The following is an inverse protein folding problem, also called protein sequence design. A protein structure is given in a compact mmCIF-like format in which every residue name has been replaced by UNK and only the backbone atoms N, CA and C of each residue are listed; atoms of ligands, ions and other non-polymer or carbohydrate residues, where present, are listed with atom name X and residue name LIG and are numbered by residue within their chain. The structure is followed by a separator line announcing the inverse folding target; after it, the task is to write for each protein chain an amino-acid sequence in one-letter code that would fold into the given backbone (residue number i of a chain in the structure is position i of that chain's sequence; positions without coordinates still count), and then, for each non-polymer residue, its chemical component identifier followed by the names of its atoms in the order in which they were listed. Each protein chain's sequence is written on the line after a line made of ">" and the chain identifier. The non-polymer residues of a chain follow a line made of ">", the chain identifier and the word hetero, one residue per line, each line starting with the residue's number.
data_IF_806123876638
#
_entry.id   IF_806123876638
#
_cell.length_a   1.000
_cell.length_b   1.000
_cell.length_c   1.000
_cell.angle_alpha   90.00
_cell.angle_beta   90.00
_cell.angle_gamma   90.00
#
_symmetry.space_group_name_H-M   'P 1'
#
loop_
_entity.id
_entity.type
_entity.pdbx_description
1 polymer ?
#
# COMPACT_ATOMS: atom_id res chain seq x y z
N UNK A 1 -5.09 -19.06 -2.25
CA UNK A 1 -5.09 -18.52 -0.36
C UNK A 1 -6.16 -17.54 0.13
N UNK A 2 -6.61 -17.82 0.48
CA UNK A 2 -7.53 -16.35 1.14
C UNK A 2 -7.23 -15.12 1.86
N UNK A 3 -5.88 -15.84 2.67
CA UNK A 3 -5.21 -14.79 3.60
C UNK A 3 -3.91 -15.03 3.28
N UNK A 4 -2.88 -13.94 2.56
CA UNK A 4 -1.60 -13.74 2.54
C UNK A 4 -0.88 -14.04 3.81
N UNK A 5 -0.17 -15.02 4.81
CA UNK A 5 0.42 -14.74 6.11
C UNK A 5 1.20 -13.42 6.02
N UNK A 6 1.55 -13.43 7.37
CA UNK A 6 2.72 -12.07 7.73
C UNK A 6 3.67 -12.45 7.17
N UNK A 7 4.22 -14.00 7.49
CA UNK A 7 5.53 -14.49 6.76
C UNK A 7 5.31 -14.35 5.15
N UNK A 8 4.26 -14.36 5.03
CA UNK A 8 4.29 -14.49 3.26
C UNK A 8 4.69 -13.32 2.73
N UNK A 9 3.97 -12.13 3.24
CA UNK A 9 4.31 -11.06 3.17
C UNK A 9 5.51 -10.05 2.95
N UNK A 10 6.03 -10.81 4.16
CA UNK A 10 7.68 -10.25 4.49
C UNK A 10 8.38 -10.69 3.50
N UNK A 11 8.79 -12.32 3.38
CA UNK A 11 9.12 -12.58 1.92
C UNK A 11 8.90 -11.81 0.73
N UNK A 12 8.02 -11.48 0.35
CA UNK A 12 7.15 -10.97 -0.61
C UNK A 12 8.31 -9.13 -0.54
N UNK A 13 7.77 -8.48 0.31
CA UNK A 13 8.82 -7.31 0.83
C UNK A 13 10.51 -7.67 0.90
N UNK A 14 10.97 -9.12 0.81
CA UNK A 14 12.36 -9.18 1.20
C UNK A 14 12.65 -9.45 -0.24
N UNK A 15 11.81 -10.23 -1.27
CA UNK A 15 12.31 -10.60 -2.57
C UNK A 15 12.00 -9.16 -3.72
N UNK A 16 11.13 -8.20 -3.03
CA UNK A 16 11.19 -6.95 -3.90
C UNK A 16 12.22 -6.13 -3.64
N UNK A 17 12.77 -5.97 -2.24
CA UNK A 17 14.11 -5.27 -1.94
C UNK A 17 15.22 -5.89 -2.53
N UNK A 18 15.46 -7.22 -2.27
CA UNK A 18 16.48 -7.78 -2.80
C UNK A 18 16.42 -7.99 -4.66
N UNK A 19 15.44 -7.66 -5.11
CA UNK A 19 15.01 -6.93 -6.70
C UNK A 19 15.57 -5.99 -6.82
N UNK A 20 14.94 -4.42 -6.10
CA UNK A 20 15.85 -3.50 -5.86
C UNK A 20 17.05 -2.84 -6.40
N UNK A 21 17.61 -3.99 -5.67
CA UNK A 21 19.21 -3.82 -5.04
C UNK A 21 19.87 -4.44 -5.92
N UNK A 22 19.13 -5.80 -6.30
CA UNK A 22 20.48 -6.78 -6.78
C UNK A 22 21.87 -7.14 -6.91
N UNK A 23 22.43 -6.95 -4.89
CA UNK A 23 23.37 -6.94 -4.70
C UNK A 23 24.47 -4.87 -4.91
N UNK A 24 24.16 -4.76 -5.32
CA UNK A 24 24.28 -3.07 -5.43
C UNK A 24 23.77 -2.20 -4.69
N UNK A 25 25.15 -1.37 -3.96
CA UNK A 25 24.77 -0.13 -3.19
C UNK A 25 24.84 0.71 -4.00
N UNK A 26 24.74 2.14 -2.61
CA UNK A 26 24.24 1.61 -1.22
C UNK A 26 22.83 1.35 -1.13
N UNK A 27 22.43 1.10 0.06
CA UNK A 27 21.45 0.19 0.14
C UNK A 27 20.51 1.67 1.48
N UNK A 28 19.09 1.96 1.15
CA UNK A 28 18.33 2.42 2.05
C UNK A 28 17.46 1.35 2.90
N UNK A 29 17.25 1.83 4.18
CA UNK A 29 16.48 1.07 5.20
C UNK A 29 15.33 0.35 4.34
N UNK A 30 14.66 -0.99 4.51
CA UNK A 30 13.79 -1.68 4.08
C UNK A 30 12.46 -1.18 3.82
N UNK A 31 11.64 -0.33 5.12
CA UNK A 31 10.70 0.72 5.32
C UNK A 31 10.71 1.77 4.63
N UNK A 32 11.68 2.14 4.19
CA UNK A 32 11.78 3.55 3.54
C UNK A 32 11.84 3.44 2.01
N UNK A 33 12.34 1.98 1.03
CA UNK A 33 11.45 1.37 0.33
C UNK A 33 10.25 2.13 -0.59
N UNK A 34 9.25 1.77 0.93
CA UNK A 34 8.32 1.70 0.51
C UNK A 34 7.12 3.08 0.53
N UNK A 35 8.11 3.99 0.78
CA UNK A 35 7.52 5.21 1.01
C UNK A 35 7.09 5.95 -0.22
N UNK A 36 6.68 7.08 -0.51
CA UNK A 36 6.57 8.19 -1.49
C UNK A 36 7.69 9.01 -1.85
N UNK A 37 8.53 9.47 -2.96
CA UNK A 37 9.28 9.83 -3.26
C UNK A 37 9.85 10.97 -2.37
N UNK A 38 8.59 12.04 -2.25
CA UNK A 38 8.65 13.08 -1.53
C UNK A 38 8.84 13.20 -0.25
N UNK A 39 8.77 12.01 0.13
CA UNK A 39 9.71 11.42 2.05
C UNK A 39 10.87 10.56 1.93
N UNK A 40 11.37 10.97 0.89
CA UNK A 40 13.06 10.31 0.97
C UNK A 40 13.13 8.61 0.27
N UNK A 41 11.74 8.41 -0.15
CA UNK A 41 11.48 6.94 -0.29
C UNK A 41 11.58 6.30 -2.04
N UNK A 42 11.49 5.13 -2.50
CA UNK A 42 10.83 4.92 -3.81
C UNK A 42 10.35 4.68 -4.34
N UNK A 43 8.88 4.75 -3.38
CA UNK A 43 7.53 4.92 -4.38
C UNK A 43 7.57 3.18 -4.86
N UNK A 44 7.51 2.34 -4.03
CA UNK A 44 7.73 1.14 -3.88
C UNK A 44 6.11 0.75 -3.56
N UNK A 45 5.36 -0.35 -3.94
CA UNK A 45 4.10 -0.45 -3.51
C UNK A 45 4.35 -1.75 -2.61
N UNK A 46 3.79 -1.18 -1.37
CA UNK A 46 4.03 -1.76 -0.22
C UNK A 46 3.29 -3.04 0.09
N UNK A 47 3.47 -4.58 -0.16
CA UNK A 47 3.21 -5.66 -0.05
C UNK A 47 1.58 -5.97 0.45
N UNK A 48 1.83 -5.32 2.00
CA UNK A 48 0.72 -5.64 3.23
C UNK A 48 0.16 -4.33 2.99
N UNK A 49 0.23 -3.39 2.52
CA UNK A 49 -0.90 -1.92 2.32
C UNK A 49 -1.63 -2.68 1.52
N UNK A 50 -1.36 -3.01 0.04
CA UNK A 50 -1.73 -3.23 -0.74
C UNK A 50 -3.08 -4.57 -0.77
N UNK A 51 -2.56 -5.55 -0.21
CA UNK A 51 -3.24 -6.50 0.32
C UNK A 51 -4.61 -6.02 1.28
N UNK A 52 -4.56 -5.34 2.67
CA UNK A 52 -5.47 -4.10 3.02
C UNK A 52 -6.37 -3.66 1.64
N UNK A 53 -5.82 -2.75 1.27
CA UNK A 53 -6.22 -1.91 0.26
C UNK A 53 -7.51 -2.72 -0.62
N UNK A 54 -7.02 -4.16 -1.24
CA UNK A 54 -7.69 -5.22 -1.60
C UNK A 54 -9.29 -5.63 -0.90
N UNK A 55 -9.00 -5.73 0.22
CA UNK A 55 -10.21 -6.27 0.89
C UNK A 55 -11.60 -4.55 1.27
N UNK A 56 -10.96 -3.97 0.96
CA UNK A 56 -11.91 -2.75 0.70
C UNK A 56 -13.03 -3.26 0.23
N UNK A 57 -12.96 -3.68 -1.45
CA UNK A 57 -14.54 -4.17 -2.03
C UNK A 57 -14.99 -5.20 -1.24
N UNK A 58 -14.80 -5.89 -0.22
CA UNK A 58 -15.56 -6.89 0.66
C UNK A 58 -16.72 -5.68 1.38
N UNK A 59 -15.73 -5.05 2.18
CA UNK A 59 -15.96 -3.56 2.83
C UNK A 59 -17.35 -3.22 2.36
N UNK A 60 -16.86 -2.83 1.14
CA UNK A 60 -17.86 -1.64 0.73
C UNK A 60 -19.44 -2.39 0.39
N UNK A 61 -19.42 -3.60 0.21
CA UNK A 61 -20.54 -4.15 0.01
C UNK A 61 -21.57 -4.25 1.26
N UNK A 62 -20.79 -4.69 2.51
CA UNK A 62 -21.70 -4.09 4.22
C UNK A 62 -21.98 -2.70 4.36
N UNK A 63 -20.64 -1.61 3.38
CA UNK A 63 -20.68 -0.41 4.44
C UNK A 63 -22.09 0.60 3.72
N UNK A 64 -21.77 0.22 2.37
CA UNK A 64 -22.94 0.97 0.62
C UNK A 64 -23.40 -0.24 0.28
N UNK A 65 -24.31 -0.31 0.05
CA UNK A 65 -24.99 -1.70 -0.16
C UNK A 65 -25.32 -1.35 -0.77
N UNK A 66 -26.41 -0.18 -1.49
CA UNK A 66 -27.10 0.31 -1.85
C UNK A 66 -26.15 0.49 -3.53
N UNK A 67 -25.18 1.42 -3.19
CA UNK A 67 -24.10 1.89 -4.26
C UNK A 67 -23.39 0.19 -4.90
N UNK A 68 -22.88 -0.39 -4.47
CA UNK A 68 -22.02 -1.64 -4.64
C UNK A 68 -23.69 -2.71 -3.82
N UNK A 69 -23.62 -3.54 -5.29
CA UNK A 69 -25.27 -4.25 -4.65
C UNK A 69 -24.17 -5.78 -5.05
N UNK A 70 -24.45 -6.98 -3.93
CA UNK A 70 -23.69 -7.60 -4.26
C UNK A 70 -24.40 -9.19 -3.47
N UNK A 71 -25.30 -10.04 -4.65
CA UNK A 71 -25.07 -11.10 -3.87
C UNK A 71 -24.78 -12.26 -2.41
N UNK A 72 -23.26 -11.34 -2.56
CA UNK A 72 -22.33 -11.79 -0.75
C UNK A 72 -23.25 -11.21 -0.21
N UNK A 73 -23.93 -10.19 0.27
CA UNK A 73 -24.27 -9.16 1.44
C UNK A 73 -25.09 -9.60 2.56
N UNK A 74 -26.21 -10.85 2.02
CA UNK A 74 -26.88 -11.47 2.69
C UNK A 74 -26.09 -12.54 3.61
N UNK A 75 -25.45 -13.31 2.87
CA UNK A 75 -24.57 -14.56 3.32
C UNK A 75 -23.51 -13.92 4.86
N UNK A 76 -22.39 -12.65 4.37
CA UNK A 76 -22.00 -12.24 4.92
C UNK A 76 -22.46 -11.79 5.91
N UNK A 77 -23.92 -10.84 6.26
CA UNK A 77 -24.42 -10.53 7.17
C UNK A 77 -24.86 -11.38 8.44
N UNK A 78 -25.23 -12.79 7.70
CA UNK A 78 -25.89 -13.65 8.50
C UNK A 78 -24.59 -14.22 8.87
N UNK A 79 -23.47 -14.74 8.63
CA UNK A 79 -22.42 -15.05 9.62
C UNK A 79 -21.91 -14.14 10.36
N UNK A 80 -22.20 -12.64 10.28
CA UNK A 80 -21.58 -12.03 11.40
C UNK A 80 -22.89 -11.75 12.41
N UNK A 81 -24.13 -11.94 12.02
CA UNK A 81 -24.90 -12.16 12.93
C UNK A 81 -24.98 -13.76 13.68
N UNK A 82 -24.27 -14.90 13.47
CA UNK A 82 -24.06 -15.96 14.22
C UNK A 82 -22.52 -15.35 15.26
N UNK A 83 -22.04 -14.34 15.24
CA UNK A 83 -21.36 -13.93 16.07
C UNK A 83 -21.79 -13.37 17.66
N UNK A 84 -21.47 -13.50 18.51
CA UNK A 84 -22.05 -13.73 20.18
C UNK A 84 -22.36 -12.38 20.25
N UNK A 85 -23.86 -12.17 20.31
CA UNK A 85 -24.42 -10.65 20.36
C UNK A 85 -24.77 -10.17 19.10
N UNK A 86 -24.80 -10.45 18.47
CA UNK A 86 -24.87 -9.98 17.06
C UNK A 86 -26.34 -10.37 16.33
N UNK A 87 -26.85 -11.17 17.04
CA UNK A 87 -28.11 -11.86 16.42
C UNK A 87 -28.54 -10.53 15.42
N UNK A 88 -28.91 -9.74 16.24
CA UNK A 88 -30.30 -8.72 16.28
C UNK A 88 -29.31 -7.67 15.61
N UNK A 89 -27.76 -7.26 15.83
CA UNK A 89 -27.19 -6.73 15.27
C UNK A 89 -26.19 -7.06 14.69
N UNK A 90 -26.32 -7.28 13.04
CA UNK A 90 -24.70 -8.24 12.67
C UNK A 90 -23.38 -7.33 12.26
N UNK A 91 -23.80 -5.86 12.67
CA UNK A 91 -22.82 -4.71 12.54
C UNK A 91 -21.49 -5.21 13.94
N UNK A 92 -21.90 -5.48 14.92
CA UNK A 92 -21.83 -5.34 16.18
C UNK A 92 -19.73 -5.69 16.06
N UNK A 93 -19.60 -6.74 15.53
CA UNK A 93 -18.18 -7.17 15.80
C UNK A 93 -17.47 -6.58 14.85
N UNK A 94 -18.02 -5.37 14.13
CA UNK A 94 -17.10 -3.94 13.62
C UNK A 94 -17.03 -3.25 14.33
N UNK A 95 -18.21 -2.98 15.55
CA UNK A 95 -18.00 -2.12 16.69
C UNK A 95 -17.01 -2.36 17.39
N UNK A 96 -17.04 -3.19 17.76
CA UNK A 96 -16.14 -3.59 18.69
C UNK A 96 -15.50 -5.44 18.72
N UNK A 97 -14.71 -5.00 18.82
CA UNK A 97 -13.50 -6.61 18.70
C UNK A 97 -13.30 -7.49 19.46
N UNK A 98 -14.24 -7.37 20.89
CA UNK A 98 -14.04 -8.57 21.86
C UNK A 98 -15.28 -9.20 20.83
N UNK A 99 -16.16 -9.00 20.49
CA UNK A 99 -17.26 -10.28 19.89
C UNK A 99 -17.23 -10.92 18.47
N UNK A 100 -15.78 -10.58 18.19
CA UNK A 100 -14.94 -11.43 17.47
C UNK A 100 -14.51 -12.68 17.61
N UNK A 101 -15.50 -13.09 17.90
CA UNK A 101 -14.93 -15.02 18.39
C UNK A 101 -13.74 -16.28 17.55
N UNK A 102 -13.09 -16.50 18.08
CA UNK A 102 -11.83 -17.04 16.93
C UNK A 102 -12.55 -18.15 16.42
N UNK A 103 -13.37 -19.38 17.34
CA UNK A 103 -13.82 -20.20 17.07
C UNK A 103 -15.28 -20.04 16.23
N UNK A 104 -15.65 -19.24 15.85
CA UNK A 104 -16.63 -18.91 14.08
C UNK A 104 -15.99 -18.66 13.41
N UNK A 105 -14.43 -18.39 13.83
CA UNK A 105 -13.33 -17.40 12.17
C UNK A 105 -12.46 -18.51 12.32
N UNK A 106 -12.50 -19.30 11.17
CA UNK A 106 -10.79 -20.30 11.14
C UNK A 106 -9.83 -19.06 10.58
N UNK A 107 -9.36 -19.47 11.66
CA UNK A 107 -7.44 -18.65 11.53
C UNK A 107 -7.20 -18.32 10.33
N UNK A 108 -7.13 -19.31 9.57
CA UNK A 108 -6.33 -19.40 7.92
C UNK A 108 -7.21 -19.48 6.95
N UNK A 109 -8.64 -20.05 6.93
CA UNK A 109 -9.77 -19.97 6.21
C UNK A 109 -11.01 -18.86 5.78
N UNK A 110 -10.41 -18.39 6.92
CA UNK A 110 -12.02 -16.90 6.96
C UNK A 110 -11.31 -15.49 6.95
N UNK A 111 -12.11 -14.97 5.76
CA UNK A 111 -11.95 -13.62 5.34
C UNK A 111 -12.20 -12.59 5.98
N UNK A 112 -12.68 -13.31 7.10
CA UNK A 112 -13.11 -11.91 8.39
C UNK A 112 -11.97 -11.77 8.75
N UNK A 113 -10.76 -11.83 9.39
CA UNK A 113 -9.72 -11.51 9.60
C UNK A 113 -9.08 -10.45 8.84
N UNK A 114 -8.96 -10.84 7.38
CA UNK A 114 -8.45 -9.45 6.35
C UNK A 114 -9.84 -8.39 6.34
N UNK A 115 -11.01 -8.50 6.54
CA UNK A 115 -12.54 -7.35 6.65
C UNK A 115 -11.69 -6.80 7.82
N UNK A 116 -11.78 -7.43 8.99
CA UNK A 116 -11.49 -6.70 10.32
C UNK A 116 -10.38 -5.70 10.16
N UNK A 117 -9.29 -6.51 9.70
CA UNK A 117 -8.08 -5.91 10.07
C UNK A 117 -7.93 -4.37 8.98
N UNK A 118 -9.11 -4.90 7.89
CA UNK A 118 -8.90 -3.52 6.87
C UNK A 118 -9.96 -2.31 7.59
N UNK A 119 -10.81 -2.75 8.24
CA UNK A 119 -12.00 -1.99 9.36
C UNK A 119 -10.76 -0.92 10.08
N UNK A 120 -10.48 -2.20 11.04
CA UNK A 120 -9.35 -1.39 12.09
C UNK A 120 -8.57 -0.26 11.81
N UNK A 121 -7.99 -0.35 10.42
CA UNK A 121 -6.97 0.03 9.87
C UNK A 121 -7.57 1.65 9.95
N UNK A 122 -8.80 1.90 9.34
CA UNK A 122 -9.55 3.04 9.27
C UNK A 122 -10.00 3.71 10.83
N UNK A 123 -9.81 2.93 11.94
CA UNK A 123 -10.06 3.17 13.27
C UNK A 123 -11.60 3.86 13.14
N UNK A 124 -12.84 2.98 12.94
CA UNK A 124 -14.00 2.79 13.14
C UNK A 124 -14.62 2.37 14.02
N UNK A 125 -13.54 2.04 15.23
CA UNK A 125 -14.22 0.81 16.12
C UNK A 125 -14.93 2.18 17.25
N UNK A 126 -16.20 1.95 17.88
CA UNK A 126 -16.71 2.30 19.39
C UNK A 126 -18.21 2.22 19.04
N UNK A 127 -19.00 1.96 20.24
CA UNK A 127 -20.37 2.20 20.46
C UNK A 127 -20.62 3.18 20.37
N UNK A 128 -19.94 4.78 20.59
CA UNK A 128 -19.86 5.74 20.58
C UNK A 128 -20.27 6.43 19.12
N UNK A 129 -19.96 5.94 18.36
CA UNK A 129 -19.91 6.05 16.75
C UNK A 129 -21.31 5.73 15.91
N UNK A 130 -22.12 4.91 16.72
CA UNK A 130 -23.54 4.16 15.93
C UNK A 130 -24.64 5.27 16.82
N UNK A 131 -25.48 5.46 16.09
CA UNK A 131 -26.79 6.23 15.97
C UNK A 131 -27.89 5.39 16.40
N UNK A 132 -27.84 4.01 15.98
CA UNK A 132 -29.07 2.83 16.59
C UNK A 132 -28.55 1.46 16.84
N UNK A 133 -29.14 1.11 18.06
CA UNK A 133 -28.98 -0.30 18.36
C UNK A 133 -29.89 -0.30 18.92
N UNK A 134 -30.06 -2.27 18.44
CA UNK A 134 -31.73 -2.94 18.79
C UNK A 134 -31.55 -3.01 20.45
N UNK A 135 -32.32 -3.19 20.94
CA UNK A 135 -32.93 -3.06 22.59
C UNK A 135 -32.47 -4.16 22.83
N UNK A 136 -32.20 -5.49 22.26
CA UNK A 136 -32.25 -6.52 22.30
C UNK A 136 -30.47 -7.03 22.84
N UNK A 137 -30.06 -6.18 21.88
CA UNK A 137 -28.49 -5.71 21.52
C UNK A 137 -28.05 -4.73 23.13
N UNK A 138 -28.95 -3.95 23.11
CA UNK A 138 -28.46 -3.09 24.07
C UNK A 138 -28.32 -3.88 25.99
N UNK A 139 -29.24 -4.40 25.99
CA UNK A 139 -29.84 -5.46 26.95
C UNK A 139 -28.48 -6.33 27.51
N UNK A 140 -28.10 -7.04 26.25
CA UNK A 140 -26.95 -8.18 26.51
C UNK A 140 -25.91 -7.94 26.40
N UNK A 141 -25.98 -6.19 26.29
CA UNK A 141 -23.48 -5.71 26.31
C UNK A 141 -23.51 -5.33 28.16
N UNK A 142 -22.57 -5.41 28.05
CA UNK A 142 -21.83 -4.67 29.46
C UNK A 142 -21.93 -3.00 29.52
N UNK A 143 -22.54 -3.16 30.65
CA UNK A 143 -22.93 -1.86 30.62
C UNK A 143 -22.05 -0.53 30.06
N UNK A 144 -20.57 -0.93 30.75
CA UNK A 144 -19.81 0.10 30.71
C UNK A 144 -19.44 0.50 29.42
N UNK A 145 -19.84 -0.47 27.92
CA UNK A 145 -19.44 0.16 26.70
C UNK A 145 -20.45 0.86 26.24
N UNK A 146 -21.69 1.12 27.27
CA UNK A 146 -23.04 1.79 26.74
C UNK A 146 -22.88 3.52 27.13
N UNK A 147 -21.60 3.77 27.59
CA UNK A 147 -21.30 4.88 28.48
C UNK A 147 -20.17 5.47 28.48
N UNK A 148 -20.40 6.98 28.47
CA UNK A 148 -19.00 7.75 27.77
C UNK A 148 -18.71 8.33 29.25
N UNK A 149 -17.45 8.88 29.65
CA UNK A 149 -17.09 9.95 30.47
C UNK A 149 -16.74 9.02 32.10
N UNK A 150 -16.96 7.38 31.96
CA UNK A 150 -16.47 6.89 32.82
C UNK A 150 -14.55 7.46 33.37
N UNK A 151 -15.29 7.42 34.33
CA UNK A 151 -13.12 7.91 35.02
C UNK A 151 -12.26 6.32 35.15
N UNK A 152 -10.99 5.96 35.33
CA UNK A 152 -10.63 4.61 35.12
C UNK A 152 -11.00 4.27 36.06
N UNK A 153 -10.94 4.87 38.09
CA UNK A 153 -11.56 4.31 38.88
C UNK A 153 -12.75 3.97 39.20
N UNK A 154 -13.55 4.12 38.16
CA UNK A 154 -14.79 4.18 38.36
C UNK A 154 -15.32 2.33 38.76
N UNK A 155 -16.23 2.29 39.30
CA UNK A 155 -16.31 1.05 39.66
C UNK A 155 -17.23 -0.16 38.83
N UNK A 156 -17.61 0.38 37.15
CA UNK A 156 -17.88 -0.44 36.62
C UNK A 156 -16.88 -1.00 35.59
N UNK A 157 -15.53 -0.20 35.92
CA UNK A 157 -14.05 -0.99 35.45
C UNK A 157 -13.65 -1.77 36.02
N UNK A 158 -13.97 -2.32 37.46
CA UNK A 158 -13.76 -3.50 38.09
C UNK A 158 -15.03 -4.43 38.00
N UNK A 159 -16.18 -4.04 37.14
CA UNK A 159 -16.86 -5.24 37.00
C UNK A 159 -17.02 -5.09 35.16
N UNK A 160 -16.13 -5.64 34.07
CA UNK A 160 -16.43 -5.67 33.09
C UNK A 160 -17.31 -6.14 32.36
N UNK A 161 -17.70 -6.94 33.07
CA UNK A 161 -19.52 -8.08 32.63
C UNK A 161 -20.53 -7.55 32.82
N UNK A 162 -20.56 -6.43 34.19
CA UNK A 162 -21.74 -6.07 34.54
C UNK A 162 -22.72 -5.61 33.50
N UNK A 163 -23.92 -7.23 33.25
CA UNK A 163 -25.02 -6.50 32.18
C UNK A 163 -25.69 -5.09 32.00
N UNK A 164 -25.77 -4.58 30.45
CA UNK A 164 -26.72 -2.99 30.45
C UNK A 164 -28.42 -3.52 31.33
N UNK A 165 -29.39 -4.68 31.47
CA UNK A 165 -30.22 -5.38 31.50
C UNK A 165 -30.02 -5.33 33.32
N UNK A 166 -29.31 -5.06 33.91
CA UNK A 166 -29.27 -4.77 35.39
C UNK A 166 -29.57 -3.28 35.92
N UNK A 167 -29.42 -2.14 34.83
CA UNK A 167 -29.81 -0.81 34.67
C UNK A 167 -31.08 -0.41 33.93
N UNK A 168 -31.00 -0.80 32.98
CA UNK A 168 -32.10 -0.52 31.73
C UNK A 168 -32.94 -1.75 31.66
N UNK A 169 -34.44 -1.24 31.69
CA UNK A 169 -34.98 -2.61 31.34
C UNK A 169 -36.24 -1.95 30.11
N UNK A 170 -36.55 -3.04 29.22
CA UNK A 170 -37.40 -2.29 28.38
C UNK A 170 -38.92 -2.57 29.00
N UNK A 171 -39.56 -1.60 29.30
CA UNK A 171 -41.03 -1.08 29.47
C UNK A 171 -42.29 -1.55 28.46
N UNK A 172 -43.03 -2.79 29.11
CA UNK A 172 -43.63 -3.36 27.47
C UNK A 172 -44.96 -2.77 28.09
N UNK A 173 -45.52 -1.94 28.91
CA UNK A 173 -46.95 -1.08 28.87
C UNK A 173 -46.39 0.89 27.70
N UNK A 174 -45.22 1.21 28.14
CA UNK A 174 -44.76 2.83 27.28
C UNK A 174 -43.90 1.79 26.17
N UNK A 175 -43.79 1.03 25.61
CA UNK A 175 -42.88 0.33 24.58
C UNK A 175 -41.62 0.90 24.39
N UNK A 176 -40.95 1.15 25.97
CA UNK A 176 -39.55 2.30 25.60
C UNK A 176 -38.42 1.42 26.64
N UNK A 177 -36.96 1.37 26.68
CA UNK A 177 -36.11 1.71 27.10
C UNK A 177 -36.60 2.33 28.11
N UNK A 178 -36.18 2.19 29.65
CA UNK A 178 -35.65 2.87 31.03
C UNK A 178 -35.05 2.56 31.65
N UNK A 179 -34.10 3.45 32.36
CA UNK A 179 -33.71 3.15 33.91
C UNK A 179 -34.52 2.63 34.67
N UNK A 180 -34.35 1.33 35.63
CA UNK A 180 -34.88 0.75 36.67
C UNK A 180 -34.54 1.37 37.52
N UNK A 181 -35.84 1.23 38.54
CA UNK A 181 -36.27 2.52 39.56
C UNK A 181 -35.61 1.46 40.82
N UNK A 182 -35.51 2.36 41.96
CA UNK A 182 -34.58 1.90 43.07
C UNK A 182 -35.43 0.62 43.72
N UNK A 183 -37.05 0.83 43.57
CA UNK A 183 -37.24 -1.41 44.27
C UNK A 183 -37.19 -2.09 43.01
N UNK A 184 -36.90 -2.17 41.61
CA UNK A 184 -36.35 -3.26 40.72
C UNK A 184 -35.19 -3.47 40.90
N UNK A 185 -34.43 -2.62 41.62
CA UNK A 185 -32.64 -3.30 41.92
C UNK A 185 -32.67 -4.68 43.01
N UNK A 186 -32.26 -6.08 42.23
CA UNK A 186 -32.24 -7.48 43.71
C UNK A 186 -31.06 -7.04 43.86
N UNK A 187 -29.65 -6.34 43.37
CA UNK A 187 -28.82 -6.08 43.88
C UNK A 187 -27.51 -5.03 43.17
N UNK A 188 -26.90 -4.59 43.85
CA UNK A 188 -26.19 -3.25 43.43
C UNK A 188 -26.63 -1.73 43.72
N UNK A 189 -27.96 -1.92 44.42
CA UNK A 189 -29.12 -0.93 44.77
C UNK A 189 -28.10 0.68 44.68
N UNK A 190 -26.79 0.60 45.37
CA UNK A 190 -26.44 1.70 45.79
C UNK A 190 -25.59 2.46 44.55
N UNK A 191 -24.73 0.89 43.83
CA UNK A 191 -24.24 1.56 43.12
C UNK A 191 -24.41 1.93 41.57
N UNK A 192 -25.62 1.75 41.44
CA UNK A 192 -26.87 1.83 40.62
C UNK A 192 -27.75 3.23 40.66
N UNK A 193 -27.88 3.33 42.05
CA UNK A 193 -27.95 4.58 42.30
C UNK A 193 -27.06 5.95 42.34
N UNK A 194 -26.08 5.70 42.81
CA UNK A 194 -24.88 6.37 42.19
C UNK A 194 -24.61 6.89 40.65
N UNK A 195 -24.64 5.74 39.94
CA UNK A 195 -24.62 6.14 37.96
C UNK A 195 -25.99 6.66 37.89
N UNK A 196 -26.53 6.59 38.27
CA UNK A 196 -28.30 7.56 38.01
C UNK A 196 -28.32 8.69 38.40
N UNK A 197 -27.29 9.09 39.42
CA UNK A 197 -26.87 10.92 39.54
C UNK A 197 -25.98 10.87 38.74
N UNK A 198 -25.06 10.53 38.67
CA UNK A 198 -23.73 10.55 37.60
C UNK A 198 -24.51 10.88 36.20
N UNK A 199 -25.34 10.27 35.80
CA UNK A 199 -26.52 10.25 34.39
C UNK A 199 -26.95 11.36 34.61
N UNK A 200 -27.99 11.38 35.22
CA UNK A 200 -29.08 12.59 35.32
C UNK A 200 -29.03 13.49 35.72
N UNK A 201 -28.15 13.74 37.22
CA UNK A 201 -28.18 14.98 37.67
C UNK A 201 -26.60 15.45 37.76
N UNK A 202 -26.02 14.78 37.46
CA UNK A 202 -24.81 15.49 37.55
C UNK A 202 -23.89 15.11 36.30
N UNK A 203 -24.38 14.75 35.12
CA UNK A 203 -23.98 14.46 33.87
C UNK A 203 -22.68 14.81 33.60
N UNK A 204 -22.50 14.21 34.35
CA UNK A 204 -20.62 13.63 34.07
C UNK A 204 -20.20 12.13 33.10
N UNK A 205 -21.38 11.56 33.24
CA UNK A 205 -21.90 10.35 32.48
C UNK A 205 -22.78 10.20 31.50
N UNK A 206 -22.86 9.97 30.53
CA UNK A 206 -23.45 9.92 29.23
C UNK A 206 -23.48 8.24 28.84
N UNK A 207 -24.76 8.49 28.39
CA UNK A 207 -24.91 7.06 27.33
C UNK A 207 -24.82 7.39 25.72
N UNK A 208 -24.09 6.60 25.06
CA UNK A 208 -24.12 6.79 23.78
C UNK A 208 -25.03 6.65 23.32
N UNK A 209 -25.02 7.55 22.04
CA UNK A 209 -25.55 8.08 20.59
C UNK A 209 -27.16 7.03 20.93
N UNK A 210 -26.58 5.83 20.20
CA UNK A 210 -27.90 5.11 19.77
C UNK A 210 -28.54 4.59 20.72
N UNK A 211 -28.20 4.53 21.91
CA UNK A 211 -29.56 4.33 23.23
C UNK A 211 -30.55 5.16 23.19
N UNK A 212 -30.44 6.37 23.28
CA UNK A 212 -31.21 7.54 23.02
C UNK A 212 -32.77 7.47 22.41
N UNK A 213 -32.74 6.15 21.15
CA UNK A 213 -33.48 6.65 20.41
C UNK A 213 -34.43 5.60 21.08
N UNK A 214 -34.41 4.13 21.75
CA UNK A 214 -34.84 3.69 22.27
C UNK A 214 -36.09 4.24 23.37
N UNK A 215 -34.88 4.95 24.29
CA UNK A 215 -35.63 5.89 25.44
C UNK A 215 -36.67 6.55 24.70
N UNK A 216 -36.29 7.83 24.20
CA UNK A 216 -37.25 8.57 23.65
C UNK A 216 -38.61 8.23 22.79
N UNK A 217 -38.30 7.29 21.86
CA UNK A 217 -39.51 6.67 21.26
C UNK A 217 -39.57 5.47 21.27
N UNK A 218 -40.75 4.67 21.04
CA UNK A 218 -41.10 3.80 21.01
C UNK A 218 -40.05 2.73 19.99
N UNK A 219 -39.59 1.76 20.11
CA UNK A 219 -38.94 1.08 18.95
C UNK A 219 -39.97 0.30 17.61
N UNK A 220 -39.45 0.92 16.30
CA UNK A 220 -40.14 0.62 15.45
C UNK A 220 -40.41 -1.72 15.67
N UNK A 221 -41.73 -1.40 15.26
CA UNK A 221 -41.85 -3.22 15.04
C UNK A 221 -41.67 -3.45 14.06
N UNK A 222 -40.91 -2.91 13.02
CA UNK A 222 -40.76 -3.60 11.72
C UNK A 222 -39.27 -4.07 12.04
N UNK A 223 -38.82 -5.55 11.43
CA UNK A 223 -37.86 -6.08 11.56
C UNK A 223 -36.56 -5.47 10.85
N UNK A 224 -35.95 -4.86 10.76
CA UNK A 224 -35.03 -4.12 10.25
C UNK A 224 -34.10 -4.77 8.77
N UNK A 225 -34.22 -4.18 7.82
CA UNK A 225 -33.43 -4.84 6.66
C UNK A 225 -31.99 -4.43 6.64
N UNK A 226 -31.16 -5.58 7.31
CA UNK A 226 -30.07 -5.40 7.34
C UNK A 226 -29.32 -4.63 6.11
N UNK A 227 -29.34 -5.75 5.09
CA UNK A 227 -28.93 -5.71 3.13
C UNK A 227 -29.43 -4.21 2.70
N UNK A 228 -29.93 -3.10 3.18
CA UNK A 228 -30.68 -1.89 2.99
C UNK A 228 -29.81 -1.09 4.06
N UNK A 229 -29.39 -1.23 5.20
CA UNK A 229 -28.91 -0.17 6.29
C UNK A 229 -27.76 0.57 6.21
N UNK A 230 -27.55 1.85 5.81
CA UNK A 230 -26.51 2.52 5.62
C UNK A 230 -25.61 2.38 7.22
N UNK A 231 -25.11 1.25 7.20
CA UNK A 231 -23.64 1.31 8.77
C UNK A 231 -22.96 2.45 8.87
N UNK A 232 -22.75 3.12 7.35
CA UNK A 232 -21.92 4.35 8.31
C UNK A 232 -22.58 5.79 8.62
N UNK A 233 -23.83 6.04 7.65
CA UNK A 233 -24.77 7.03 8.43
C UNK A 233 -23.94 8.18 8.30
N UNK A 234 -24.18 8.80 9.51
CA UNK A 234 -23.59 9.92 9.65
C UNK A 234 -21.80 10.14 9.97
N UNK A 235 -21.01 8.83 10.35
CA UNK A 235 -19.87 9.05 10.93
C UNK A 235 -18.94 9.53 9.24
N UNK A 236 -19.73 9.98 7.92
CA UNK A 236 -18.87 9.96 6.66
C UNK A 236 -18.13 8.80 6.49
N UNK A 237 -17.86 8.50 5.07
CA UNK A 237 -16.34 8.64 4.79
C UNK A 237 -15.36 9.15 4.98
N UNK A 238 -14.17 8.72 6.04
CA UNK A 238 -13.40 9.81 6.04
C UNK A 238 -12.71 9.80 5.04
N UNK A 239 -12.06 11.32 4.52
CA UNK A 239 -11.16 11.61 3.19
C UNK A 239 -10.37 10.83 2.94
N UNK A 240 -9.45 9.81 4.21
CA UNK A 240 -9.45 8.90 3.96
C UNK A 240 -9.21 7.41 3.26
N UNK A 241 -10.74 7.54 3.54
CA UNK A 241 -11.53 6.28 2.96
C UNK A 241 -11.21 6.17 1.46
N UNK A 242 -11.79 7.63 1.01
CA UNK A 242 -11.92 7.82 -0.65
C UNK A 242 -10.53 7.70 -1.18
N UNK A 243 -9.01 8.35 -0.62
CA UNK A 243 -7.75 7.88 -0.61
C UNK A 243 -7.63 6.39 -1.07
N UNK A 244 -7.98 5.48 0.11
CA UNK A 244 -7.40 4.31 -0.46
C UNK A 244 -8.01 3.48 -1.07
N UNK A 245 -8.01 3.83 -2.14
CA UNK A 245 -8.38 3.24 -3.64
C UNK A 245 -7.16 2.02 -4.46
N UNK A 246 -7.59 1.13 -5.06
CA UNK A 246 -6.43 0.44 -5.98
C UNK A 246 -5.81 1.04 -6.78
N UNK A 247 -6.71 2.05 -7.44
CA UNK A 247 -5.97 3.08 -8.62
C UNK A 247 -5.56 4.17 -7.87
N UNK A 248 -6.12 5.26 -6.69
CA UNK A 248 -5.60 5.88 -6.13
C UNK A 248 -4.35 5.73 -4.96
N UNK A 249 -4.37 4.84 -4.54
CA UNK A 249 -2.90 4.44 -3.95
C UNK A 249 -2.03 4.38 -4.46
N UNK A 250 -2.06 3.67 -6.10
CA UNK A 250 -0.92 3.06 -6.92
C UNK A 250 -0.97 4.77 -7.74
N UNK A 251 -1.41 5.53 -7.92
CA UNK A 251 -1.34 6.86 -8.11
C UNK A 251 -0.72 8.09 -7.15
N UNK A 252 -1.07 7.80 -5.84
CA UNK A 252 -0.56 8.45 -4.64
C UNK A 252 1.16 7.81 -4.22
N UNK A 253 1.18 6.58 -4.43
CA UNK A 253 2.79 6.29 -4.03
C UNK A 253 3.66 6.54 -5.25
N UNK A 254 2.98 6.10 -6.45
CA UNK A 254 3.40 6.13 -7.61
C UNK A 254 2.87 7.31 -8.24
N UNK A 255 2.77 8.69 -7.84
CA UNK A 255 2.86 9.69 -8.28
C UNK A 255 3.81 9.47 -9.51
N UNK A 256 2.93 9.41 -10.58
CA UNK A 256 3.87 9.80 -11.69
C UNK A 256 4.28 10.79 -11.64
N UNK A 257 5.57 11.09 -11.97
CA UNK A 257 6.29 12.26 -12.74
C UNK A 257 6.02 12.51 -13.78
N UNK A 258 5.19 13.34 -14.08
CA UNK A 258 4.62 13.37 -15.46
C UNK A 258 5.38 13.22 -16.57
N UNK A 259 5.49 11.73 -17.07
CA UNK A 259 6.39 11.21 -18.19
C UNK A 259 6.18 12.54 -19.15
N UNK A 260 7.14 13.51 -19.42
CA UNK A 260 7.21 14.38 -20.33
C UNK A 260 6.95 13.68 -21.77
N UNK A 261 7.42 12.15 -22.10
CA UNK A 261 7.19 11.29 -23.03
C UNK A 261 6.39 10.33 -22.97
N UNK A 262 5.88 10.45 -23.89
CA UNK A 262 5.08 8.90 -24.18
C UNK A 262 5.82 7.83 -25.17
N UNK A 263 5.88 6.62 -24.58
CA UNK A 263 6.85 5.65 -25.36
C UNK A 263 5.58 5.15 -26.34
N UNK A 264 6.11 4.87 -27.78
CA UNK A 264 5.36 4.51 -28.70
C UNK A 264 5.32 2.81 -28.55
N UNK A 265 3.84 2.29 -28.78
CA UNK A 265 3.66 1.08 -27.88
C UNK A 265 4.14 -0.04 -28.55
N UNK A 266 4.68 0.02 -30.21
CA UNK A 266 5.23 -0.48 -30.92
C UNK A 266 6.90 -0.60 -30.67
N UNK A 267 7.41 0.44 -30.03
CA UNK A 267 8.89 0.67 -29.90
C UNK A 267 9.00 -0.17 -28.23
N UNK A 268 8.26 0.05 -27.62
CA UNK A 268 8.28 -0.83 -26.17
C UNK A 268 8.06 -2.24 -26.46
N UNK A 269 7.41 -2.82 -27.34
CA UNK A 269 7.49 -4.10 -27.69
C UNK A 269 8.58 -4.92 -28.70
N UNK A 270 9.00 -3.65 -29.52
CA UNK A 270 10.54 -4.11 -30.13
C UNK A 270 11.85 -4.28 -28.93
N UNK A 271 11.67 -3.32 -27.78
CA UNK A 271 12.13 -3.29 -26.72
C UNK A 271 12.55 -4.34 -26.37
N UNK A 272 11.36 -5.27 -25.54
CA UNK A 272 10.74 -6.26 -25.15
C UNK A 272 11.30 -7.47 -25.73
N UNK A 273 10.99 -7.55 -26.88
CA UNK A 273 11.10 -8.58 -27.82
C UNK A 273 12.84 -8.60 -28.41
N UNK A 274 13.10 -7.66 -28.22
CA UNK A 274 15.04 -7.81 -28.76
C UNK A 274 15.64 -8.68 -28.09
N UNK A 275 17.16 -9.46 -29.09
CA UNK A 275 17.87 -10.67 -28.67
C UNK A 275 18.60 -9.33 -27.68
N UNK A 276 18.06 -8.91 -26.71
CA UNK A 276 19.13 -8.69 -25.26
C UNK A 276 19.03 -9.51 -23.99
N UNK A 277 19.89 -9.52 -23.34
CA UNK A 277 20.06 -10.29 -22.32
C UNK A 277 19.30 -9.49 -21.14
N UNK A 278 18.12 -9.91 -20.34
CA UNK A 278 17.06 -9.52 -19.34
C UNK A 278 18.03 -8.25 -18.69
N UNK A 279 18.89 -8.51 -18.32
CA UNK A 279 19.39 -7.55 -17.47
C UNK A 279 20.10 -6.38 -17.88
N UNK A 280 19.83 -6.56 -19.09
CA UNK A 280 20.56 -5.16 -20.43
C UNK A 280 19.17 -4.64 -20.36
N UNK A 281 18.05 -4.68 -20.66
CA UNK A 281 16.38 -4.93 -20.93
C UNK A 281 16.22 -3.44 -19.24
N UNK A 282 16.71 -4.45 -18.64
CA UNK A 282 16.11 -3.53 -17.37
C UNK A 282 17.19 -2.36 -16.96
N UNK A 283 18.44 -2.54 -17.00
CA UNK A 283 19.31 -1.02 -17.49
C UNK A 283 19.17 -0.05 -18.22
N UNK A 284 18.61 -0.74 -19.22
CA UNK A 284 17.82 0.46 -20.49
C UNK A 284 16.69 0.80 -19.77
N UNK A 285 15.32 0.08 -19.24
CA UNK A 285 14.05 0.48 -18.90
C UNK A 285 14.44 1.33 -17.55
N UNK A 286 15.37 1.77 -16.38
CA UNK A 286 15.86 2.43 -15.78
C UNK A 286 16.44 3.87 -16.23
N UNK A 287 17.02 4.18 -17.13
CA UNK A 287 17.56 4.90 -17.63
C UNK A 287 16.32 5.59 -18.33
N UNK A 288 15.22 4.50 -19.16
CA UNK A 288 14.20 5.79 -19.52
C UNK A 288 13.37 6.30 -18.55
N UNK A 289 13.04 5.76 -18.06
CA UNK A 289 12.27 6.28 -16.39
C UNK A 289 12.96 6.96 -15.59
N UNK A 290 14.39 7.22 -15.87
CA UNK A 290 14.91 8.45 -14.57
C UNK A 290 15.36 8.02 -13.54
N UNK A 291 15.14 6.65 -14.00
CA UNK A 291 15.40 5.73 -12.15
C UNK A 291 16.69 4.92 -11.94
N UNK A 292 17.65 5.67 -12.69
CA UNK A 292 19.13 4.74 -13.22
C UNK A 292 19.74 5.70 -11.72
N UNK A 293 20.35 5.15 -11.19
CA UNK A 293 21.35 6.08 -10.28
C UNK A 293 22.52 6.35 -10.66
N UNK A 294 22.94 7.45 -10.13
CA UNK A 294 24.13 8.34 -10.78
C UNK A 294 24.69 8.82 -9.79
N UNK A 295 25.85 10.13 -9.53
CA UNK A 295 26.20 10.12 -8.35
C UNK A 295 25.67 11.30 -7.88
N UNK A 296 25.44 12.39 -8.61
CA UNK A 296 24.69 13.35 -8.73
C UNK A 296 23.65 13.13 -7.65
N UNK A 297 22.77 12.34 -7.98
CA UNK A 297 21.68 11.64 -7.58
C UNK A 297 21.82 11.05 -6.02
N UNK A 298 22.52 10.61 -6.15
CA UNK A 298 23.09 9.86 -4.35
C UNK A 298 23.80 11.12 -3.76
N UNK A 299 24.34 12.24 -4.29
CA UNK A 299 24.73 12.97 -3.72
C UNK A 299 23.62 14.00 -2.74
N UNK A 300 22.60 14.10 -3.78
CA UNK A 300 21.00 14.75 -3.36
C UNK A 300 20.60 13.65 -2.16
N UNK A 301 20.83 12.79 -2.07
CA UNK A 301 20.37 12.00 -0.95
C UNK A 301 21.10 11.29 0.25
N UNK A 302 22.75 12.15 0.08
CA UNK A 302 23.18 12.17 1.34
C UNK A 302 24.17 10.37 1.26
N UNK A 303 23.51 9.99 -0.07
CA UNK A 303 24.53 8.12 0.68
C UNK A 303 25.98 8.46 -0.34
N UNK A 304 26.53 9.01 -0.51
CA UNK A 304 27.74 9.65 -1.46
C UNK A 304 28.31 11.14 -1.19
N UNK A 305 29.96 11.23 -0.97
CA UNK A 305 30.51 12.31 -0.15
C UNK A 305 30.24 13.19 -1.57
N UNK A 306 30.53 13.26 -2.52
CA UNK A 306 30.58 13.99 -3.50
C UNK A 306 29.84 13.41 -4.91
N UNK A 307 29.78 14.37 -6.00
CA UNK A 307 28.93 14.53 -7.40
C UNK A 307 29.84 13.76 -8.35
N UNK A 308 31.05 13.51 -7.89
CA UNK A 308 32.07 13.72 -9.28
C UNK A 308 32.17 12.71 -9.84
N UNK A 309 32.54 12.10 -11.17
CA UNK A 309 32.04 11.11 -12.23
C UNK A 309 33.48 10.42 -11.67
N UNK A 310 33.27 9.06 -11.34
CA UNK A 310 34.18 8.39 -10.81
C UNK A 310 35.28 7.49 -12.52
N UNK A 311 34.67 7.91 -13.83
CA UNK A 311 35.43 7.18 -14.74
C UNK A 311 36.52 8.85 -15.37
N UNK A 312 36.32 9.87 -15.31
CA UNK A 312 36.72 11.04 -15.71
C UNK A 312 37.45 11.49 -14.75
N UNK A 313 36.83 11.63 -13.46
CA UNK A 313 37.07 12.74 -12.35
C UNK A 313 36.98 14.24 -12.62
N UNK A 314 36.55 14.58 -13.68
CA UNK A 314 36.57 15.90 -14.11
C UNK A 314 34.98 16.35 -14.40
N UNK A 315 34.18 15.98 -14.34
CA UNK A 315 32.82 16.62 -14.66
C UNK A 315 31.49 15.99 -13.36
N UNK A 316 30.52 16.94 -12.85
CA UNK A 316 29.65 16.42 -12.05
C UNK A 316 29.15 15.38 -12.93
N UNK A 317 28.43 14.74 -12.47
CA UNK A 317 27.70 12.86 -12.85
C UNK A 317 26.23 13.08 -12.98
N UNK A 318 25.70 13.83 -13.45
CA UNK A 318 24.67 14.25 -13.57
C UNK A 318 23.96 12.88 -14.78
N UNK A 319 22.66 12.83 -14.68
CA UNK A 319 21.95 11.47 -15.35
C UNK A 319 22.77 11.58 -16.96
N UNK A 320 22.76 12.83 -17.71
CA UNK A 320 22.91 12.66 -18.99
C UNK A 320 24.73 12.59 -19.30
N UNK A 321 25.43 12.87 -18.19
CA UNK A 321 27.23 12.73 -18.00
C UNK A 321 27.41 10.88 -17.87
N UNK A 322 26.48 10.40 -17.46
CA UNK A 322 26.22 9.18 -16.75
C UNK A 322 25.70 8.24 -17.87
N UNK A 323 25.41 8.49 -18.90
CA UNK A 323 24.37 8.27 -20.02
C UNK A 323 25.93 8.32 -21.12
N UNK A 324 25.99 9.39 -21.45
CA UNK A 324 26.85 10.13 -22.61
C UNK A 324 27.87 10.43 -22.88
N UNK A 325 27.42 11.98 -22.14
CA UNK A 325 28.36 13.21 -21.76
C UNK A 325 29.63 12.94 -21.40
N UNK A 326 29.86 12.04 -20.98
CA UNK A 326 31.68 11.27 -19.90
C UNK A 326 32.13 10.97 -21.15
N UNK A 327 33.63 11.69 -21.72
CA UNK A 327 34.32 11.53 -22.01
C UNK A 327 34.73 9.67 -22.39
N UNK A 328 35.02 9.56 -21.25
CA UNK A 328 35.82 8.07 -21.35
C UNK A 328 34.33 6.81 -22.02
N UNK A 329 33.34 7.28 -21.13
CA UNK A 329 31.81 7.11 -21.34
C UNK A 329 31.47 6.42 -22.94
N UNK A 330 32.57 7.79 -23.47
CA UNK A 330 31.51 8.10 -24.88
C UNK A 330 32.63 7.28 -26.03
N UNK A 331 33.83 7.18 -25.34
CA UNK A 331 34.42 6.34 -25.87
C UNK A 331 34.59 4.87 -25.86
N UNK A 332 34.20 4.28 -24.87
CA UNK A 332 33.01 3.11 -24.91
C UNK A 332 32.12 3.09 -25.44
N UNK A 333 31.07 4.05 -25.84
CA UNK A 333 30.61 3.60 -27.19
C UNK A 333 30.63 4.11 -28.52
N UNK A 334 31.83 4.47 -29.25
CA UNK A 334 32.32 4.63 -30.19
C UNK A 334 32.76 3.26 -30.34
N UNK A 335 34.07 2.75 -29.28
CA UNK A 335 34.27 1.56 -29.49
C UNK A 335 33.68 0.45 -29.76
N UNK A 336 32.54 0.37 -29.27
CA UNK A 336 31.33 -0.91 -29.59
C UNK A 336 30.90 -0.60 -30.73
N UNK A 337 30.36 0.39 -31.03
CA UNK A 337 29.18 1.11 -32.11
C UNK A 337 29.75 0.96 -33.10
N UNK A 338 30.99 1.35 -33.46
CA UNK A 338 31.90 1.53 -34.76
C UNK A 338 32.48 -0.37 -35.11
N UNK A 339 31.43 -1.10 -34.85
CA UNK A 339 32.31 -2.55 -35.01
C UNK A 339 30.95 -2.60 -35.67
N UNK A 340 29.60 -2.43 -35.44
CA UNK A 340 28.05 -3.17 -35.89
C UNK A 340 27.45 -1.99 -36.60
N UNK A 341 28.45 -0.26 -36.83
CA UNK A 341 27.68 0.56 -37.36
C UNK A 341 28.52 1.82 -37.72
N UNK A 342 29.79 0.94 -38.43
CA UNK A 342 30.79 2.21 -38.42
C UNK A 342 30.41 3.00 -39.93
N UNK A 343 29.11 2.43 -40.52
CA UNK A 343 29.26 3.33 -42.03
C UNK A 343 27.92 4.54 -41.20
N UNK A 344 26.94 4.51 -40.35
CA UNK A 344 25.90 5.32 -39.79
C UNK A 344 26.93 6.32 -38.71
N UNK A 345 26.23 7.59 -39.37
CA UNK A 345 27.01 9.28 -38.11
C UNK A 345 25.99 8.99 -37.31
N UNK A 346 26.28 8.05 -36.19
CA UNK A 346 25.95 8.08 -34.57
C UNK A 346 26.42 9.01 -33.93
N UNK A 347 26.08 10.34 -33.82
CA UNK A 347 26.27 11.22 -32.27
C UNK A 347 25.75 10.73 -31.15
N UNK A 348 26.28 11.52 -30.14
CA UNK A 348 25.97 11.89 -29.07
C UNK A 348 24.81 11.65 -28.77
N UNK A 349 23.73 12.86 -29.94
CA UNK A 349 22.45 13.12 -29.10
C UNK A 349 21.44 11.69 -29.90
N UNK A 350 22.21 11.09 -30.89
CA UNK A 350 21.58 9.80 -31.20
C UNK A 350 21.65 8.93 -30.85
N UNK A 351 22.72 8.83 -29.76
CA UNK A 351 22.49 7.69 -28.54
C UNK A 351 21.95 8.09 -27.46
N UNK A 352 22.06 9.23 -27.08
CA UNK A 352 20.96 9.95 -25.75
C UNK A 352 20.04 9.89 -26.00
N UNK A 353 19.33 10.07 -27.26
CA UNK A 353 17.97 9.90 -27.58
C UNK A 353 17.32 8.64 -27.63
N UNK A 354 18.09 7.06 -27.79
CA UNK A 354 17.69 6.25 -27.57
C UNK A 354 17.39 5.61 -26.21
N UNK A 355 18.49 5.56 -25.50
CA UNK A 355 18.55 5.70 -24.47
C UNK A 355 17.87 6.54 -23.06
N UNK A 356 17.71 7.51 -23.53
CA UNK A 356 16.55 8.39 -23.03
C UNK A 356 14.68 8.48 -23.36
N UNK A 357 14.79 8.56 -24.62
CA UNK A 357 13.67 8.77 -25.18
C UNK A 357 12.85 7.27 -26.15
N UNK A 358 13.68 6.40 -26.19
CA UNK A 358 13.41 5.40 -26.95
C UNK A 358 13.36 5.77 -28.69
N UNK A 359 14.05 6.93 -29.13
CA UNK A 359 13.77 7.26 -30.11
C UNK A 359 15.16 6.45 -30.99
N UNK A 360 14.72 5.79 -32.37
CA UNK A 360 15.43 4.97 -33.27
C UNK A 360 15.67 6.04 -34.29
N UNK A 361 17.33 6.24 -35.16
CA UNK A 361 17.23 6.70 -36.23
C UNK A 361 16.13 6.07 -37.16
N UNK A 362 15.78 6.72 -38.63
CA UNK A 362 15.33 5.93 -38.93
C UNK A 362 16.00 5.78 -40.50
N UNK A 363 17.40 5.68 -40.16
CA UNK A 363 18.23 4.70 -41.42
C UNK A 363 18.30 3.46 -40.68
N UNK A 364 17.96 3.06 -39.41
CA UNK A 364 18.32 2.03 -39.01
C UNK A 364 17.00 0.61 -39.35
N UNK A 365 17.41 0.01 -40.22
CA UNK A 365 16.64 -1.53 -40.79
C UNK A 365 16.63 -1.85 -39.69
N UNK A 366 17.12 -2.41 -39.25
CA UNK A 366 16.95 -3.42 -37.97
C UNK A 366 17.04 -3.09 -36.47
N UNK A 367 15.75 -2.51 -36.12
CA UNK A 367 15.54 -1.99 -34.73
C UNK A 367 15.83 -2.97 -33.56
N UNK A 368 15.84 -4.33 -34.22
CA UNK A 368 15.76 -4.84 -32.73
C UNK A 368 17.17 -5.24 -32.50
N UNK A 369 18.31 -5.73 -33.59
CA UNK A 369 20.03 -5.49 -32.86
C UNK A 369 20.38 -4.21 -32.70
N UNK A 370 19.37 -3.51 -33.30
CA UNK A 370 20.21 -2.18 -32.63
C UNK A 370 20.14 -2.26 -31.13
N UNK A 371 18.35 -2.12 -31.12
CA UNK A 371 18.48 -2.04 -29.09
C UNK A 371 19.05 -2.93 -28.79
N UNK A 372 19.25 -3.96 -29.03
CA UNK A 372 20.53 -5.22 -28.39
C UNK A 372 21.46 -4.39 -27.93
N UNK A 373 22.16 -4.12 -29.12
CA UNK A 373 23.45 -3.41 -28.90
C UNK A 373 23.95 -2.45 -28.00
N UNK A 374 22.93 -1.44 -28.14
CA UNK A 374 23.07 -0.60 -26.94
C UNK A 374 22.31 -0.33 -25.95
N UNK A 375 21.42 -1.76 -25.71
CA UNK A 375 21.35 -1.99 -24.17
C UNK A 375 21.95 -2.76 -23.80
N UNK A 376 22.64 -3.65 -23.96
CA UNK A 376 23.92 -4.95 -24.03
C UNK A 376 25.75 -3.83 -23.35
N UNK A 377 25.53 -2.70 -24.26
CA UNK A 377 26.42 -2.14 -24.01
C UNK A 377 26.34 -0.63 -22.88
N UNK A 378 24.83 -0.35 -22.59
CA UNK A 378 24.57 0.10 -21.52
C UNK A 378 24.97 -0.71 -20.07
N UNK A 379 24.14 -1.51 -20.35
CA UNK A 379 24.62 -2.37 -19.20
C UNK A 379 25.48 -2.96 -18.72
N UNK A 380 26.71 -3.43 -19.51
CA UNK A 380 27.71 -3.64 -19.52
C UNK A 380 28.77 -1.86 -19.12
N UNK A 381 28.53 -1.13 -19.23
CA UNK A 381 29.11 0.20 -18.84
C UNK A 381 28.74 0.53 -17.91
N UNK A 382 27.27 -0.20 -17.19
CA UNK A 382 26.70 0.50 -15.75
C UNK A 382 27.72 -0.07 -14.95
N UNK A 383 27.52 -2.14 -15.11
CA UNK A 383 28.30 -2.54 -14.14
C UNK A 383 29.96 -2.44 -13.89
N UNK A 384 30.30 -1.85 -15.37
CA UNK A 384 31.94 -1.22 -14.75
C UNK A 384 31.95 -0.15 -14.00
N UNK A 385 30.47 0.86 -14.19
CA UNK A 385 30.29 2.27 -13.75
C UNK A 385 30.43 2.12 -12.01
N UNK A 386 30.24 0.92 -11.39
CA UNK A 386 29.58 0.46 -9.95
C UNK A 386 30.87 -0.58 -9.25
N UNK A 387 31.41 -1.27 -10.20
CA UNK A 387 32.54 -1.89 -9.73
C UNK A 387 33.83 -0.96 -10.04
N UNK A 388 34.02 -0.48 -10.64
CA UNK A 388 35.39 0.72 -10.66
C UNK A 388 34.86 1.92 -9.63
N UNK A 389 33.58 2.85 -9.87
CA UNK A 389 33.64 3.52 -8.79
C UNK A 389 32.96 3.56 -7.25
N UNK A 390 32.82 2.45 -7.26
CA UNK A 390 33.22 1.93 -5.34
C UNK A 390 34.41 1.42 -4.73
N UNK A 391 35.54 1.27 -5.58
CA UNK A 391 36.31 0.87 -5.57
C UNK A 391 38.39 1.54 -5.87
N UNK A 392 37.71 2.52 -6.93
CA UNK A 392 38.82 3.09 -7.02
C UNK A 392 38.61 4.65 -6.96
N UNK A 393 39.25 5.94 -7.22
CA UNK A 393 39.40 6.90 -7.04
C UNK A 393 39.76 7.33 -8.44
N UNK A 394 40.77 6.98 -8.86
CA UNK A 394 41.59 7.18 -10.25
C UNK A 394 40.11 7.31 -11.45
N UNK A 395 40.76 7.73 -12.23
CA UNK A 395 40.05 7.72 -13.78
C UNK A 395 40.42 6.35 -14.62
N UNK A 396 39.31 5.75 -15.17
CA UNK A 396 39.17 4.79 -15.71
C UNK A 396 40.40 4.86 -17.36
N UNK A 397 41.96 3.54 -16.98
CA UNK A 397 42.37 3.85 -17.97
C UNK A 397 42.05 3.42 -19.52
N UNK A 398 42.65 3.48 -20.36
CA UNK A 398 42.87 3.19 -21.86
C UNK A 398 42.50 1.81 -22.15
N UNK A 399 43.48 0.99 -21.64
CA UNK A 399 43.73 -0.33 -21.80
C UNK A 399 42.73 -1.51 -21.34
N UNK A 400 41.85 -0.64 -20.06
CA UNK A 400 40.62 -1.30 -19.33
C UNK A 400 39.67 -0.81 -20.55
N UNK A 401 39.32 0.20 -20.71
CA UNK A 401 38.11 0.57 -21.68
C UNK A 401 38.17 -0.38 -23.30
N UNK A 402 39.16 -0.71 -23.76
CA UNK A 402 39.88 -1.69 -25.06
C UNK A 402 39.33 -2.68 -24.71
N UNK A 403 39.37 -3.68 -23.28
CA UNK A 403 39.42 -4.47 -23.03
C UNK A 403 37.78 -4.94 -22.83
N UNK A 404 37.32 -4.02 -21.84
CA UNK A 404 36.20 -3.41 -21.89
C UNK A 404 35.28 -3.61 -22.75
N UNK A 405 35.16 -3.19 -23.94
CA UNK A 405 34.76 -3.50 -25.09
C UNK A 405 34.62 -4.24 -26.20
N UNK A 406 36.06 -4.89 -25.95
CA UNK A 406 35.83 -6.47 -26.91
C UNK A 406 35.50 -7.24 -26.20
N UNK A 407 34.61 -7.01 -24.47
CA UNK A 407 34.39 -8.57 -23.87
C UNK A 407 32.70 -7.90 -23.87
N UNK A 408 32.28 -6.53 -24.34
CA UNK A 408 31.33 -6.04 -24.70
C UNK A 408 30.58 -7.24 -26.16
N UNK A 409 31.14 -6.44 -26.84
CA UNK A 409 31.40 -6.83 -28.25
C UNK A 409 31.17 -8.60 -28.38
N UNK A 410 31.98 -9.48 -27.82
CA UNK A 410 31.75 -10.62 -27.75
C UNK A 410 30.68 -11.09 -27.03
N UNK A 411 30.01 -10.38 -25.65
CA UNK A 411 28.80 -10.78 -25.28
C UNK A 411 27.34 -10.23 -26.34
N UNK A 412 27.64 -9.54 -27.09
CA UNK A 412 26.64 -8.87 -28.27
C UNK A 412 26.39 -9.99 -29.23
N UNK A 413 27.39 -10.57 -29.95
CA UNK A 413 27.71 -11.80 -30.76
C UNK A 413 27.59 -12.75 -30.50
N UNK A 414 27.43 -13.33 -29.03
CA UNK A 414 26.81 -14.66 -28.39
C UNK A 414 25.11 -14.20 -28.50
N UNK A 415 24.78 -13.01 -27.98
CA UNK A 415 23.48 -12.66 -28.06
C UNK A 415 22.59 -12.62 -29.53
N UNK A 416 23.38 -12.27 -30.59
CA UNK A 416 22.70 -11.68 -32.07
C UNK A 416 22.79 -13.17 -32.63
N UNK A 417 22.02 -13.40 -33.54
CA UNK A 417 21.70 -14.68 -34.02
C UNK A 417 22.85 -14.41 -35.28
N UNK A 418 23.82 -15.16 -35.51
CA UNK A 418 24.67 -15.66 -36.90
C UNK A 418 23.90 -15.18 -37.77
N UNK A 419 23.67 -14.43 -38.96
CA UNK A 419 22.91 -14.30 -39.94
C UNK A 419 23.90 -15.20 -40.96
N UNK A 420 23.14 -16.13 -41.03
CA UNK A 420 23.68 -17.08 -42.38
C UNK A 420 22.97 -16.34 -43.57
#
# INVERSE_FOLDING_TARGET
>A
MLKPTKRFLEKVKSCVYQFVWKKKRPLLRKELIFLPKSRGGLAVLNPSLQQLILQKRWLNYLVKPQKYPSFLLPFMLYHVSLLPASSEFPYLAFVDAEYRKPYLIHKDLSIWHSIFAMYDYFDFSGLQQVDFLPVQTILQLPLHKLLIGLSDDHWLRRHPKFPASKFLIFDSQQQRLRLRVASEYSRYSLLCASLYQEILMLKTVKLVPGVWPDILQPPSTSTLDWTSFDFFGKLGTKDLWTQYHPVTFRQQQQQLVPSDHRFNNSMVKTLWSAPAHPAARTVLYRALSKCIPHKSYLYTIGTVENSICPFCALGIDTLRHFLVDCSVKWHLWQSVISQYYAKYPLTSEIIYGIVRYLHLPRFIKDRSKYIAVISTTLWQMWNLYWLHGSQNPVPLSTASIEHFSSRTVCLIDRQLPTTI
#
